data_IF_094645817910
#
_entry.id   IF_094645817910
#
_cell.length_a   1.000
_cell.length_b   1.000
_cell.length_c   1.000
_cell.angle_alpha   90.00
_cell.angle_beta   90.00
_cell.angle_gamma   90.00
#
_symmetry.space_group_name_H-M   'P 1'
#
loop_
_entity.id
_entity.type
_entity.pdbx_description
1 polymer ?
#
# COMPACT_ATOMS: atom_id res chain seq x y z
N UNK A 1 -6.83 -1.48 6.82
CA UNK A 1 -6.87 -1.87 5.60
C UNK A 1 -6.95 -3.45 6.49
N UNK A 2 -7.60 -3.86 7.52
CA UNK A 2 -7.61 -5.01 8.15
C UNK A 2 -8.40 -5.83 7.28
N UNK A 3 -9.85 -5.41 7.12
CA UNK A 3 -11.02 -5.62 6.85
C UNK A 3 -10.56 -6.76 5.56
N UNK A 4 -9.77 -6.06 3.80
CA UNK A 4 -9.28 -6.52 3.28
C UNK A 4 -8.72 -7.78 3.72
N UNK A 5 -7.85 -7.98 4.32
CA UNK A 5 -6.91 -8.95 4.25
C UNK A 5 -7.62 -10.79 4.93
N UNK A 6 -9.02 -9.95 6.23
CA UNK A 6 -9.45 -11.68 6.18
C UNK A 6 -10.64 -11.92 5.44
N UNK A 7 -10.95 -10.86 4.53
CA UNK A 7 -11.93 -11.65 3.14
C UNK A 7 -10.86 -11.85 2.34
N UNK A 8 -9.98 -11.49 1.66
CA UNK A 8 -8.92 -12.47 1.04
C UNK A 8 -8.69 -13.83 1.63
N UNK A 9 -8.25 -14.01 2.71
CA UNK A 9 -8.31 -15.22 3.32
C UNK A 9 -9.24 -15.96 3.21
N UNK A 10 -10.29 -15.53 3.97
CA UNK A 10 -11.84 -16.67 3.89
C UNK A 10 -11.84 -17.04 2.83
N UNK A 11 -11.87 -16.33 1.62
CA UNK A 11 -12.31 -16.76 -0.26
C UNK A 11 -10.77 -17.66 -0.70
N UNK A 12 -9.76 -17.88 0.52
CA UNK A 12 -8.71 -18.33 -0.16
C UNK A 12 -7.98 -17.69 -1.77
N UNK A 13 -8.53 -16.36 -1.87
CA UNK A 13 -7.86 -15.96 -3.16
C UNK A 13 -6.46 -15.09 -2.41
N UNK A 14 -5.36 -16.17 -2.65
CA UNK A 14 -3.89 -16.18 -2.30
C UNK A 14 -3.70 -14.94 -3.05
N UNK A 15 -3.57 -15.16 -4.15
CA UNK A 15 -2.66 -13.80 -4.50
C UNK A 15 -3.14 -12.31 -4.36
N UNK A 16 -4.75 -12.28 -4.24
CA UNK A 16 -5.09 -10.91 -3.56
C UNK A 16 -4.94 -10.57 -2.21
N UNK A 17 -4.59 -11.83 -1.58
CA UNK A 17 -4.19 -11.86 -0.40
C UNK A 17 -3.15 -11.00 0.13
N UNK A 18 -2.11 -11.27 -0.67
CA UNK A 18 -0.33 -10.96 -0.97
C UNK A 18 -0.16 -9.43 -1.15
N UNK A 19 -1.13 -9.03 -2.16
CA UNK A 19 -1.46 -7.39 -2.68
C UNK A 19 -1.80 -7.28 -1.38
N UNK A 20 -3.25 -7.57 -0.99
CA UNK A 20 -4.03 -6.73 0.39
C UNK A 20 -3.39 -6.60 1.52
N UNK A 21 -2.07 -7.34 1.81
CA UNK A 21 -0.84 -7.58 2.63
C UNK A 21 0.06 -6.26 2.89
N UNK A 22 0.78 -6.14 1.18
CA UNK A 22 1.24 -4.94 1.07
C UNK A 22 0.79 -3.95 1.00
N UNK A 23 -0.91 -3.59 0.39
CA UNK A 23 -1.35 -2.69 1.00
C UNK A 23 -1.70 -2.36 2.30
N UNK A 24 -1.91 -2.72 3.27
CA UNK A 24 -1.71 -2.82 4.64
C UNK A 24 -0.46 -2.34 5.14
N UNK A 25 0.37 -2.92 4.76
CA UNK A 25 2.10 -2.21 5.16
C UNK A 25 2.10 -0.93 4.83
N UNK A 26 2.02 -0.33 3.37
CA UNK A 26 2.06 0.88 2.78
C UNK A 26 1.12 1.87 4.11
N UNK A 27 -0.22 1.52 4.12
CA UNK A 27 -0.99 2.42 4.76
C UNK A 27 -0.74 2.00 6.38
N UNK A 28 -0.09 1.23 7.10
CA UNK A 28 0.34 1.17 8.73
C UNK A 28 1.74 1.77 8.53
N UNK A 29 2.93 1.43 7.66
CA UNK A 29 3.81 2.81 7.43
C UNK A 29 3.62 4.20 7.38
N UNK A 30 2.68 4.73 6.14
CA UNK A 30 2.55 6.09 6.03
C UNK A 30 1.18 6.75 6.16
N UNK A 31 0.06 5.89 6.99
CA UNK A 31 -1.02 6.13 7.04
C UNK A 31 -1.61 6.81 5.66
N UNK A 32 -0.85 6.68 4.70
CA UNK A 32 -1.83 7.26 3.25
C UNK A 32 -1.06 6.11 2.38
N UNK A 33 -1.90 6.82 0.36
CA UNK A 33 -0.48 5.60 -0.15
C UNK A 33 0.04 6.75 -1.26
N UNK A 34 1.77 7.09 -0.98
CA UNK A 34 2.13 8.17 -1.05
C UNK A 34 2.02 7.90 -3.08
N UNK A 35 1.65 7.01 -3.68
CA UNK A 35 1.65 7.32 -4.90
C UNK A 35 0.70 8.00 -5.28
N UNK A 36 -0.11 8.41 -4.76
CA UNK A 36 -1.51 9.27 -4.68
C UNK A 36 -1.22 10.83 -4.49
N UNK A 37 -0.14 11.04 -3.77
CA UNK A 37 0.55 12.37 -3.17
C UNK A 37 -0.09 13.17 -4.49
N UNK A 38 1.08 13.40 -5.84
CA UNK A 38 1.25 14.26 -6.62
C UNK A 38 -0.30 14.57 -7.26
N UNK A 39 -1.37 13.20 -7.53
CA UNK A 39 -2.77 13.80 -8.28
C UNK A 39 -3.64 14.29 -7.19
N UNK A 40 -3.27 13.94 -5.92
CA UNK A 40 -4.04 14.63 -4.18
C UNK A 40 -3.23 16.25 -4.25
N UNK A 41 -2.46 16.91 -4.84
CA UNK A 41 -1.81 17.59 -4.32
C UNK A 41 -1.07 17.96 -3.10
N UNK A 42 -0.85 16.30 -2.68
CA UNK A 42 -0.21 16.51 -0.82
C UNK A 42 1.80 16.59 -1.26
N UNK A 43 2.58 17.09 -0.40
CA UNK A 43 3.74 17.13 -0.93
C UNK A 43 3.92 15.48 -0.21
N UNK A 44 4.80 14.54 -0.67
CA UNK A 44 5.82 13.77 -0.28
C UNK A 44 6.86 14.48 0.78
N UNK A 45 6.86 13.30 1.75
CA UNK A 45 8.01 13.10 2.79
C UNK A 45 9.46 12.37 2.36
N UNK A 46 10.43 12.88 2.67
CA UNK A 46 11.86 12.21 2.12
C UNK A 46 11.92 10.20 2.19
N UNK A 47 11.19 9.55 3.16
CA UNK A 47 10.98 8.56 3.68
C UNK A 47 9.52 7.99 1.98
N UNK A 48 8.74 8.71 2.02
CA UNK A 48 7.69 8.45 0.72
C UNK A 48 8.59 8.82 -0.18
N UNK A 49 9.29 9.49 -0.42
CA UNK A 49 10.36 9.52 -1.73
C UNK A 49 10.81 8.51 -2.33
N UNK A 50 12.23 7.90 -1.15
CA UNK A 50 12.83 6.86 -1.42
C UNK A 50 11.75 5.69 -1.37
N UNK A 51 10.76 5.45 -0.68
CA UNK A 51 10.05 4.44 -1.22
C UNK A 51 9.34 4.47 -2.60
N UNK A 52 9.35 5.88 -2.82
CA UNK A 52 8.32 5.74 -4.67
C UNK A 52 9.37 5.11 -5.43
N UNK A 53 10.84 5.13 -5.13
CA UNK A 53 11.83 4.49 -5.91
C UNK A 53 12.07 3.22 -5.67
N UNK A 54 11.71 2.33 -4.90
CA UNK A 54 12.00 1.01 -4.49
C UNK A 54 11.05 0.28 -5.69
N UNK A 55 11.67 -0.88 -6.12
CA UNK A 55 11.39 -1.95 -6.85
C UNK A 55 10.14 -2.40 -5.71
N UNK A 56 9.15 -2.67 -6.39
CA UNK A 56 7.95 -3.09 -5.73
C UNK A 56 6.88 -2.14 -4.96
N UNK A 57 7.24 -1.16 -4.95
CA UNK A 57 6.65 -0.04 -4.22
C UNK A 57 5.19 0.10 -5.20
N UNK A 58 5.12 -0.15 -6.77
CA UNK A 58 4.12 -0.05 -7.53
C UNK A 58 3.71 -1.60 -7.56
N UNK A 59 2.16 -1.41 -7.53
CA UNK A 59 0.98 -2.54 -7.69
C UNK A 59 -0.49 -2.02 -7.36
#
# INVERSE_FOLDING_TARGET
>A
QNASLRLYEALGLENNYRFAVAHQEIVARFGRYPHRNAILGRPSTDEELVFLEEAGSSF
#
